data_IF_953802616858
#
_entry.id   IF_953802616858
#
_cell.length_a   1.000
_cell.length_b   1.000
_cell.length_c   1.000
_cell.angle_alpha   90.00
_cell.angle_beta   90.00
_cell.angle_gamma   90.00
#
_symmetry.space_group_name_H-M   'P 1'
#
loop_
_entity.id
_entity.type
_entity.pdbx_description
1 polymer ?
#
# COMPACT_ATOMS: atom_id res chain seq x y z
N UNK A 1 -12.88 -11.94 -0.10
CA UNK A 1 -14.21 -13.55 0.16
C UNK A 1 -13.57 -14.50 0.75
N UNK A 2 -12.10 -14.73 0.68
CA UNK A 2 -11.73 -15.72 1.08
C UNK A 2 -12.25 -15.82 3.00
N UNK A 3 -11.81 -14.86 3.42
CA UNK A 3 -12.22 -13.92 4.82
C UNK A 3 -13.66 -14.68 5.01
N UNK A 4 -14.41 -14.59 4.34
CA UNK A 4 -16.09 -14.33 4.56
C UNK A 4 -16.01 -16.34 4.69
N UNK A 5 -15.70 -16.86 3.62
CA UNK A 5 -15.97 -18.22 3.17
C UNK A 5 -15.40 -19.75 4.98
N UNK A 6 -13.88 -18.52 4.84
CA UNK A 6 -13.29 -19.77 6.12
C UNK A 6 -14.36 -19.17 7.81
N UNK A 7 -14.80 -18.02 7.31
CA UNK A 7 -15.60 -17.93 9.06
C UNK A 7 -16.84 -18.43 8.71
N UNK A 8 -17.47 -19.04 7.45
CA UNK A 8 -18.80 -19.42 7.43
C UNK A 8 -18.48 -21.10 7.13
N UNK A 9 -17.07 -21.87 6.82
CA UNK A 9 -16.97 -22.99 7.18
C UNK A 9 -16.56 -23.47 8.51
N UNK A 10 -16.08 -22.90 9.25
CA UNK A 10 -14.88 -23.02 10.30
C UNK A 10 -16.05 -22.81 11.55
N UNK A 11 -16.81 -21.48 11.31
CA UNK A 11 -17.80 -21.44 12.55
C UNK A 11 -16.70 -20.56 13.34
N UNK A 12 -15.31 -19.81 13.02
CA UNK A 12 -14.45 -19.30 13.84
C UNK A 12 -15.24 -17.70 14.09
N UNK A 13 -14.77 -16.75 15.06
CA UNK A 13 -14.79 -15.57 15.28
C UNK A 13 -14.15 -14.58 13.77
N UNK A 14 -13.06 -15.39 13.76
CA UNK A 14 -12.22 -14.36 12.81
C UNK A 14 -11.26 -15.20 11.80
N UNK A 15 -10.36 -14.78 11.03
CA UNK A 15 -9.62 -15.62 10.25
C UNK A 15 -7.83 -14.41 10.86
N UNK A 16 -6.77 -15.42 10.24
CA UNK A 16 -5.37 -14.82 10.40
C UNK A 16 -5.08 -14.46 8.93
N UNK A 17 -4.68 -13.58 8.20
CA UNK A 17 -3.71 -13.33 6.96
C UNK A 17 -2.44 -12.97 7.26
N UNK A 18 -2.05 -14.04 6.51
CA UNK A 18 -0.28 -13.75 6.39
C UNK A 18 0.79 -13.48 5.58
N UNK A 19 0.46 -14.65 4.66
CA UNK A 19 1.39 -14.07 3.33
C UNK A 19 1.21 -12.73 2.38
N UNK A 20 -0.29 -13.32 2.45
CA UNK A 20 -0.94 -11.94 1.81
C UNK A 20 -0.75 -10.45 1.98
N UNK A 21 -0.78 -10.59 3.18
CA UNK A 21 -0.57 -8.67 3.87
C UNK A 21 0.68 -9.03 3.88
N UNK A 22 1.55 -9.16 3.78
CA UNK A 22 2.69 -9.02 3.33
C UNK A 22 3.02 -7.91 2.30
N UNK A 23 2.22 -8.29 1.41
CA UNK A 23 2.53 -7.38 0.04
C UNK A 23 1.29 -6.65 -0.16
N UNK A 24 0.10 -6.25 0.36
CA UNK A 24 -0.75 -5.99 0.31
C UNK A 24 -1.32 -5.68 1.63
N UNK A 25 -1.06 -4.82 2.71
CA UNK A 25 -1.41 -4.32 3.72
C UNK A 25 -3.00 -4.06 3.88
N UNK A 26 -3.50 -3.06 2.98
CA UNK A 26 -4.99 -3.16 2.92
C UNK A 26 -6.03 -4.09 2.67
N UNK A 27 -5.42 -5.59 2.82
CA UNK A 27 -5.88 -6.65 2.70
C UNK A 27 -6.96 -7.04 4.26
N UNK A 28 -6.07 -6.29 5.41
CA UNK A 28 -7.14 -6.51 6.92
C UNK A 28 -8.29 -5.36 6.29
N UNK A 29 -7.63 -4.24 5.77
CA UNK A 29 -8.98 -3.57 5.86
C UNK A 29 -10.14 -4.30 4.54
N UNK A 30 -9.73 -4.50 3.57
CA UNK A 30 -10.85 -5.15 2.81
C UNK A 30 -11.51 -6.41 3.28
N UNK A 31 -10.95 -7.57 4.27
CA UNK A 31 -11.26 -8.44 4.87
C UNK A 31 -12.61 -8.11 5.96
N UNK A 32 -11.55 -7.24 6.47
CA UNK A 32 -13.12 -6.45 7.58
C UNK A 32 -13.84 -6.32 7.25
N UNK A 33 -14.08 -5.23 5.96
CA UNK A 33 -15.09 -4.37 5.30
C UNK A 33 -15.99 -6.12 4.40
N UNK A 34 -15.30 -6.78 3.92
CA UNK A 34 -16.02 -8.05 3.40
C UNK A 34 -16.86 -9.08 4.56
N UNK A 35 -16.29 -8.74 5.86
CA UNK A 35 -17.32 -9.57 6.68
C UNK A 35 -18.24 -8.72 7.05
N UNK A 36 -18.03 -7.60 7.26
CA UNK A 36 -19.14 -6.25 7.91
C UNK A 36 -20.15 -6.71 7.07
N UNK A 37 -20.03 -6.36 5.47
CA UNK A 37 -21.16 -6.73 4.27
C UNK A 37 -21.75 -7.86 4.55
N UNK A 38 -20.99 -8.84 4.57
CA UNK A 38 -21.51 -10.15 5.00
C UNK A 38 -22.37 -10.57 6.30
N UNK A 39 -22.77 -9.70 6.90
CA UNK A 39 -23.09 -9.64 8.45
C UNK A 39 -22.37 -10.51 9.43
N UNK A 40 -20.78 -11.17 9.00
CA UNK A 40 -20.20 -11.39 9.99
C UNK A 40 -19.39 -10.68 10.92
N UNK A 41 -19.62 -9.75 11.28
CA UNK A 41 -18.89 -8.75 12.16
C UNK A 41 -19.45 -8.26 13.45
N UNK A 42 -18.94 -8.36 14.62
CA UNK A 42 -19.39 -8.01 15.56
C UNK A 42 -20.88 -6.88 15.80
N UNK A 43 -22.25 -7.04 16.58
CA UNK A 43 -23.32 -6.59 16.28
C UNK A 43 -23.48 -5.20 17.34
N UNK A 44 -22.33 -4.68 17.62
CA UNK A 44 -22.12 -3.13 17.30
C UNK A 44 -21.64 -2.65 16.14
N UNK A 45 -21.41 -3.47 14.92
CA UNK A 45 -20.94 -2.93 13.84
C UNK A 45 -21.86 -2.03 13.08
N UNK A 46 -21.78 -0.89 12.94
CA UNK A 46 -22.95 0.47 12.40
C UNK A 46 -23.56 -0.14 10.75
N UNK A 47 -24.29 -0.92 10.38
CA UNK A 47 -24.68 -1.75 9.18
C UNK A 47 -24.92 -0.84 8.08
N UNK A 48 -25.16 0.79 8.88
CA UNK A 48 -25.55 1.49 8.06
C UNK A 48 -24.79 2.46 7.23
N UNK A 49 -23.12 1.95 6.99
CA UNK A 49 -22.50 3.04 6.39
C UNK A 49 -22.36 1.46 5.34
N UNK A 50 -23.02 0.96 4.41
CA UNK A 50 -22.94 -0.07 3.30
C UNK A 50 -21.90 0.69 2.90
N UNK A 51 -22.02 1.88 2.18
CA UNK A 51 -21.26 3.05 1.53
C UNK A 51 -19.37 2.68 1.69
N UNK A 52 -19.43 3.23 3.09
CA UNK A 52 -17.67 3.49 3.26
C UNK A 52 -17.82 1.79 3.40
N UNK A 53 -18.27 0.86 3.62
CA UNK A 53 -17.46 -0.80 3.67
C UNK A 53 -17.47 -0.98 2.10
N UNK A 54 -17.82 -0.88 1.35
CA UNK A 54 -18.01 -0.71 -0.29
C UNK A 54 -16.89 -0.55 -0.58
N UNK A 55 -16.67 1.11 -0.60
CA UNK A 55 -15.26 1.82 -0.81
C UNK A 55 -13.83 1.00 -0.02
N UNK A 56 -13.61 0.44 1.42
CA UNK A 56 -13.04 0.49 1.54
C UNK A 56 -12.86 -1.46 1.60
N UNK A 57 -13.62 -2.03 0.88
CA UNK A 57 -13.27 -3.37 -0.11
C UNK A 57 -12.65 -3.28 -1.12
N UNK A 58 -12.77 -1.78 -1.70
CA UNK A 58 -12.04 -1.54 -3.00
C UNK A 58 -10.46 -1.58 -3.15
N UNK A 59 -10.07 -2.15 -4.40
CA UNK A 59 -8.46 -1.78 -4.50
C UNK A 59 -8.24 -0.69 -3.80
N UNK A 60 -7.03 -0.38 -3.30
CA UNK A 60 -6.77 1.19 -2.90
C UNK A 60 -6.34 1.64 -4.47
N UNK A 61 -6.02 3.03 -4.84
CA UNK A 61 -5.49 3.29 -5.54
C UNK A 61 -4.02 3.49 -5.76
N UNK A 62 -2.96 3.52 -6.27
CA UNK A 62 -1.78 4.00 -6.80
C UNK A 62 -1.39 5.30 -5.75
N UNK A 63 -2.16 6.20 -5.52
CA UNK A 63 -2.10 7.17 -4.37
C UNK A 63 -1.61 6.48 -2.74
N UNK A 64 -3.03 5.92 -2.90
CA UNK A 64 -3.15 5.07 -1.52
C UNK A 64 -2.23 4.21 -1.37
N UNK A 65 -1.71 3.45 -2.09
CA UNK A 65 -0.54 2.31 -1.91
C UNK A 65 0.61 3.13 -1.72
N UNK A 66 0.88 4.24 -2.68
CA UNK A 66 2.54 4.86 -2.11
C UNK A 66 1.99 5.73 -0.96
N UNK A 67 1.20 5.98 -0.49
CA UNK A 67 1.12 6.44 1.01
C UNK A 67 0.89 5.47 2.11
N UNK A 68 0.66 3.98 2.03
CA UNK A 68 0.99 2.86 2.71
C UNK A 68 2.50 2.35 2.67
N UNK A 69 3.46 2.69 1.90
CA UNK A 69 4.89 2.38 1.84
C UNK A 69 5.07 3.60 2.56
N UNK A 70 4.97 5.16 2.41
CA UNK A 70 5.15 5.68 2.89
C UNK A 70 4.96 5.98 4.71
N UNK A 71 3.68 5.07 5.38
CA UNK A 71 3.34 5.08 6.34
C UNK A 71 4.32 3.41 6.76
N UNK A 72 4.88 2.33 6.25
CA UNK A 72 5.37 1.26 6.67
C UNK A 72 6.63 2.22 6.55
N UNK A 73 7.88 3.24 6.27
CA UNK A 73 8.96 3.58 6.31
C UNK A 73 8.61 4.24 7.58
N UNK A 74 8.06 4.87 7.90
CA UNK A 74 7.62 5.95 9.25
C UNK A 74 7.23 4.91 10.50
N UNK A 75 6.56 3.55 10.54
CA UNK A 75 6.39 2.62 11.17
C UNK A 75 7.91 1.75 11.51
N UNK A 76 8.94 1.45 10.38
CA UNK A 76 9.81 1.02 10.47
C UNK A 76 11.02 1.83 11.40
N UNK A 77 10.77 3.09 10.95
CA UNK A 77 11.75 4.26 11.42
C UNK A 77 11.64 4.78 13.30
N UNK A 78 10.01 4.08 13.57
CA UNK A 78 9.77 4.48 14.90
C UNK A 78 9.76 3.17 16.03
N UNK A 79 10.12 1.52 15.34
CA UNK A 79 10.18 0.73 15.85
C UNK A 79 11.97 -0.14 15.42
N UNK A 80 12.73 -0.02 14.56
CA UNK A 80 13.84 -0.12 14.42
C UNK A 80 14.69 0.96 14.54
N UNK A 81 16.19 0.33 14.46
CA UNK A 81 16.87 1.18 14.02
C UNK A 81 17.07 1.76 12.47
N UNK A 82 17.94 2.76 12.81
CA UNK A 82 17.69 3.52 11.17
C UNK A 82 18.26 2.80 10.21
N UNK A 83 19.42 2.02 10.28
CA UNK A 83 19.94 1.07 9.02
C UNK A 83 18.93 0.04 9.12
N UNK A 84 18.49 -0.49 10.26
CA UNK A 84 17.83 -1.97 10.11
C UNK A 84 16.55 -1.11 9.47
N UNK A 85 15.55 -0.01 9.62
CA UNK A 85 14.66 0.77 8.61
C UNK A 85 14.72 0.30 7.28
N UNK A 86 15.97 0.58 6.90
CA UNK A 86 16.80 1.19 5.57
C UNK A 86 16.79 -0.21 4.86
N UNK A 87 17.01 -1.07 5.75
CA UNK A 87 17.57 -2.43 4.54
C UNK A 87 16.41 -3.46 4.67
N UNK A 88 15.50 -3.22 5.49
CA UNK A 88 13.90 -3.95 5.90
C UNK A 88 13.32 -3.19 4.24
N UNK A 89 13.40 -1.88 4.15
CA UNK A 89 12.80 -1.39 3.09
C UNK A 89 12.73 -2.01 1.52
N UNK A 90 14.36 -1.84 1.44
CA UNK A 90 15.44 -1.95 0.64
C UNK A 90 14.47 -3.47 -0.01
N UNK A 91 14.68 -4.81 1.15
CA UNK A 91 14.07 -5.72 0.62
C UNK A 91 12.86 -5.71 0.38
N UNK A 92 11.82 -5.43 0.63
CA UNK A 92 10.08 -5.24 0.92
C UNK A 92 9.92 -4.62 0.01
N UNK A 93 10.32 -3.76 -0.75
CA UNK A 93 9.46 -2.28 -1.80
C UNK A 93 9.24 -3.66 -3.20
N UNK A 94 10.28 -4.52 -3.50
CA UNK A 94 9.78 -5.27 -4.25
C UNK A 94 8.31 -5.90 -4.62
N UNK A 95 7.38 -6.31 -3.26
CA UNK A 95 6.47 -6.75 -3.08
C UNK A 95 5.29 -6.25 -3.06
N UNK A 96 5.09 -4.62 -3.27
CA UNK A 96 4.34 -3.93 -3.40
C UNK A 96 3.88 -3.76 -5.13
N UNK A 97 5.17 -3.90 -5.95
CA UNK A 97 5.15 -3.73 -7.68
C UNK A 97 4.01 -4.40 -8.09
N UNK A 98 3.69 -5.74 -7.43
CA UNK A 98 2.66 -7.00 -8.11
C UNK A 98 1.32 -6.03 -8.31
N UNK A 99 0.68 -5.16 -7.98
CA UNK A 99 -0.37 -4.07 -8.02
C UNK A 99 -0.61 -3.29 -8.44
N UNK A 100 0.64 -2.04 -8.77
CA UNK A 100 1.25 -1.43 -8.71
C UNK A 100 1.46 -0.61 -10.42
N UNK A 101 1.40 -1.47 -11.09
CA UNK A 101 1.98 -1.44 -12.69
C UNK A 101 3.38 -0.47 -12.97
N UNK A 102 3.63 0.06 -13.60
CA UNK A 102 4.60 0.50 -14.28
C UNK A 102 5.49 1.24 -13.06
N UNK A 103 5.76 1.08 -11.79
CA UNK A 103 6.66 1.90 -10.92
C UNK A 103 8.06 1.43 -10.79
N UNK A 104 8.60 1.24 -11.42
CA UNK A 104 10.38 0.84 -11.71
C UNK A 104 11.07 2.09 -11.05
N UNK A 105 10.88 2.66 -11.57
CA UNK A 105 11.53 4.01 -10.41
C UNK A 105 11.05 4.76 -8.91
N UNK A 106 10.28 4.34 -8.63
CA UNK A 106 9.44 4.60 -7.69
C UNK A 106 10.79 3.42 -6.54
N UNK A 107 10.41 2.18 -7.27
CA UNK A 107 11.50 0.52 -6.68
C UNK A 107 12.88 0.96 -6.55
N UNK A 108 13.26 1.58 -7.24
CA UNK A 108 14.77 2.11 -7.45
C UNK A 108 15.25 3.14 -6.98
N UNK A 109 13.94 4.66 -6.77
CA UNK A 109 14.59 5.17 -6.09
C UNK A 109 14.95 4.92 -4.76
N UNK A 110 14.30 3.63 -4.06
CA UNK A 110 13.87 3.04 -2.50
C UNK A 110 15.53 2.09 -2.59
N UNK A 111 15.64 1.55 -3.29
CA UNK A 111 16.48 0.56 -3.53
C UNK A 111 17.99 1.12 -3.41
N UNK A 112 18.09 2.06 -3.77
CA UNK A 112 19.73 3.13 -4.32
C UNK A 112 19.87 4.37 -3.03
N UNK A 113 18.24 4.70 -1.95
CA UNK A 113 18.48 5.70 -1.51
C UNK A 113 19.60 5.47 -0.03
N UNK A 114 20.57 6.35 0.29
CA UNK A 114 21.32 6.23 0.63
C UNK A 114 21.02 5.64 2.57
N UNK A 115 20.19 6.74 2.76
CA UNK A 115 19.74 6.71 4.08
C UNK A 115 17.85 6.42 4.26
N UNK A 116 17.57 6.47 5.41
CA UNK A 116 15.76 6.27 5.85
C UNK A 116 15.29 7.49 5.10
N UNK A 117 16.11 8.97 5.66
CA UNK A 117 15.82 10.47 5.01
C UNK A 117 15.73 10.60 3.59
N UNK A 118 16.62 10.12 2.80
CA UNK A 118 16.76 9.94 1.20
C UNK A 118 15.33 8.97 0.66
N UNK A 119 14.97 7.79 1.79
CA UNK A 119 14.24 6.90 1.28
C UNK A 119 12.48 7.40 1.33
N UNK A 120 12.62 8.66 2.18
CA UNK A 120 11.20 9.48 3.19
C UNK A 120 10.55 10.18 2.05
N UNK A 121 12.14 11.12 1.64
CA UNK A 121 11.75 12.30 0.54
C UNK A 121 11.62 11.54 -1.16
N UNK A 122 12.60 10.51 -1.47
CA UNK A 122 11.57 9.95 -2.42
C UNK A 122 10.53 9.37 -2.78
N UNK A 123 10.14 8.90 -1.49
CA UNK A 123 8.55 8.28 -1.31
C UNK A 123 7.56 9.72 -1.84
N UNK A 124 7.98 11.05 -0.67
CA UNK A 124 7.02 12.03 -0.97
C UNK A 124 6.77 12.93 -2.51
N UNK A 125 8.05 12.51 -2.95
CA UNK A 125 8.00 13.14 -4.29
C UNK A 125 7.07 12.57 -4.71
N UNK A 126 6.94 10.93 -4.76
CA UNK A 126 6.03 10.34 -5.87
C UNK A 126 4.25 10.57 -4.97
N UNK A 127 4.79 10.74 -3.56
CA UNK A 127 3.17 11.01 -3.19
C UNK A 127 2.60 12.53 -3.75
N UNK A 128 3.66 13.48 -4.12
CA UNK A 128 3.06 14.78 -4.65
C UNK A 128 2.42 14.52 -5.85
N UNK A 129 3.15 14.04 -6.69
CA UNK A 129 3.23 13.76 -7.85
C UNK A 129 2.09 12.63 -8.42
N UNK A 130 1.28 11.83 -7.51
CA UNK A 130 0.59 10.93 -7.35
C UNK A 130 -1.27 11.52 -6.87
N UNK A 131 -0.62 12.74 -6.01
CA UNK A 131 -2.06 13.40 -5.77
C UNK A 131 -2.24 14.39 -6.82
N UNK A 132 -1.13 15.09 -8.02
CA UNK A 132 -1.96 15.19 -8.72
C UNK A 132 -2.43 15.11 -10.08
N UNK A 133 -1.83 13.78 -10.00
CA UNK A 133 -1.86 12.94 -11.65
C UNK A 133 -3.42 12.27 -11.64
N UNK A 134 -4.61 12.27 -12.76
CA UNK A 134 -5.62 11.85 -12.38
C UNK A 134 -5.78 10.76 -12.12
N UNK A 135 -4.81 9.84 -13.12
CA UNK A 135 -4.99 8.36 -13.05
C UNK A 135 -4.48 7.71 -12.13
N UNK A 136 -3.39 8.34 -11.40
CA UNK A 136 -2.79 7.58 -10.40
C UNK A 136 -3.68 7.80 -8.85
N UNK A 137 -4.51 9.37 -9.03
CA UNK A 137 -5.35 9.20 -7.73
C UNK A 137 -6.70 8.47 -7.83
N UNK A 138 -6.75 7.57 -8.82
CA UNK A 138 -8.19 7.04 -9.35
C UNK A 138 -7.92 5.65 -9.32
N UNK A 139 -6.79 5.13 -9.64
CA UNK A 139 -6.70 3.84 -10.27
C UNK A 139 -5.58 3.15 -9.63
N UNK A 140 -6.03 2.20 -9.57
CA UNK A 140 -4.81 1.03 -8.84
C UNK A 140 -3.11 0.90 -8.80
N UNK A 141 -3.26 1.36 -10.48
CA UNK A 141 -1.85 0.71 -11.21
C UNK A 141 -1.59 1.67 -12.74
N UNK A 142 -0.44 1.94 -12.43
CA UNK A 142 0.49 2.89 -12.90
C UNK A 142 0.59 2.48 -14.48
N UNK A 143 0.49 3.67 -15.28
CA UNK A 143 0.68 3.61 -17.01
C UNK A 143 2.15 3.64 -16.98
N UNK A 144 2.55 3.35 -18.77
CA UNK A 144 4.02 3.58 -18.90
C UNK A 144 4.24 4.60 -18.53
N UNK A 145 5.71 5.38 -17.96
CA UNK A 145 5.99 6.21 -18.12
C UNK A 145 5.31 7.66 -16.60
N UNK A 146 4.89 6.49 -15.85
CA UNK A 146 4.37 7.05 -14.56
C UNK A 146 5.60 7.82 -13.40
N UNK A 147 5.07 8.58 -12.64
CA UNK A 147 5.58 8.99 -11.52
C UNK A 147 6.44 10.41 -12.48
N UNK A 148 7.72 11.30 -11.09
CA UNK A 148 7.66 12.20 -11.67
C UNK A 148 8.74 12.41 -12.26
N UNK A 149 8.92 13.46 -13.00
CA UNK A 149 9.98 13.61 -14.15
C UNK A 149 11.49 13.54 -13.50
N UNK A 150 12.18 13.22 -13.43
CA UNK A 150 13.40 13.50 -13.01
C UNK A 150 13.68 13.86 -14.47
N UNK A 151 14.44 15.45 -14.31
CA UNK A 151 15.10 16.42 -14.90
C UNK A 151 16.48 15.60 -14.95
N UNK A 152 15.98 15.09 -16.81
CA UNK A 152 17.64 14.09 -16.88
C UNK A 152 18.37 16.22 -17.17
N UNK A 153 19.39 15.77 -16.01
CA UNK A 153 20.61 16.91 -16.09
C UNK A 153 21.84 16.79 -17.07
N UNK A 154 21.17 18.06 -18.26
CA UNK A 154 21.75 17.40 -19.77
C UNK A 154 23.55 17.78 -19.79
N UNK A 155 23.92 18.01 -18.58
CA UNK A 155 25.64 17.62 -18.08
C UNK A 155 25.87 16.47 -17.94
N UNK A 156 24.97 15.37 -18.21
CA UNK A 156 25.63 14.06 -18.69
C UNK A 156 25.83 13.25 -19.86
N UNK A 157 26.60 13.99 -20.57
CA UNK A 157 26.76 13.00 -21.89
C UNK A 157 27.65 13.57 -22.45
#
# INVERSE_FOLDING_TARGET
>A
DDAVRLIRHSGCAGVMIARAAIRAPWLFRQADAAIRLAGLGDASSDVNDRHRWEAARAEPTLHEKILTIRRHIDLCANHLDVRGAAELMRQRISWYGKSMGHVKSLKESIRTAADLESMQAAVDEWIEWAASDPEASTTPMASRGAGPRRDLDPSVS
#
